data_IF_844165826870
#
_entry.id   IF_844165826870
#
_cell.length_a   1.000
_cell.length_b   1.000
_cell.length_c   1.000
_cell.angle_alpha   90.00
_cell.angle_beta   90.00
_cell.angle_gamma   90.00
#
_symmetry.space_group_name_H-M   'P 1'
#
loop_
_entity.id
_entity.type
_entity.pdbx_description
1 polymer ?
#
# COMPACT_ATOMS: atom_id res chain seq x y z
N UNK A 1 10.20 2.82 15.05
CA UNK A 1 8.81 2.68 14.82
C UNK A 1 8.73 2.92 13.21
N UNK A 2 9.92 3.70 12.79
CA UNK A 2 9.99 3.92 11.14
C UNK A 2 10.02 2.71 10.47
N UNK A 3 10.53 2.19 10.72
CA UNK A 3 11.13 0.65 10.11
C UNK A 3 10.42 -0.28 10.73
N UNK A 4 9.81 -0.26 11.42
CA UNK A 4 9.01 -1.64 11.76
C UNK A 4 7.60 -2.07 11.22
N UNK A 5 7.17 -1.49 10.34
CA UNK A 5 5.78 -2.07 9.36
C UNK A 5 6.88 -2.74 7.81
N UNK A 6 7.57 -1.91 7.46
CA UNK A 6 8.23 -2.78 7.04
C UNK A 6 9.05 -3.98 7.11
N UNK A 7 10.08 -4.23 8.39
CA UNK A 7 10.29 -5.34 8.75
C UNK A 7 9.45 -6.37 9.05
N UNK A 8 8.20 -5.96 9.46
CA UNK A 8 6.90 -7.03 10.15
C UNK A 8 6.32 -7.69 8.76
N UNK A 9 6.52 -6.50 7.36
CA UNK A 9 5.59 -7.41 6.46
C UNK A 9 7.06 -8.19 5.63
N UNK A 10 8.16 -7.33 5.99
CA UNK A 10 9.37 -8.58 4.94
C UNK A 10 9.43 -9.70 6.06
N UNK A 11 8.86 -9.89 7.12
CA UNK A 11 8.58 -11.30 7.82
C UNK A 11 7.43 -11.61 7.85
N UNK A 12 6.83 -11.59 6.93
CA UNK A 12 4.99 -12.11 6.63
C UNK A 12 4.59 -11.71 7.59
N UNK A 13 4.49 -10.64 8.62
CA UNK A 13 3.77 -10.33 9.73
C UNK A 13 2.77 -9.00 9.65
N UNK A 14 2.42 -8.99 8.45
CA UNK A 14 1.16 -8.02 7.92
C UNK A 14 0.60 -7.37 8.74
N UNK A 15 -0.30 -8.73 8.95
CA UNK A 15 -1.34 -8.43 10.40
C UNK A 15 -1.10 -7.40 11.22
N UNK A 16 0.01 -7.77 12.17
CA UNK A 16 0.84 -7.15 12.94
C UNK A 16 1.02 -5.58 12.22
N UNK A 17 1.51 -5.70 11.18
CA UNK A 17 1.98 -3.96 10.51
C UNK A 17 0.57 -3.74 10.20
N UNK A 18 -0.27 -4.25 9.58
CA UNK A 18 -1.84 -3.39 9.79
C UNK A 18 -2.20 -2.91 10.94
N UNK A 19 -2.10 -3.64 12.23
CA UNK A 19 -2.91 -4.04 13.46
C UNK A 19 -2.03 -2.43 13.65
N UNK A 20 -0.50 -2.05 13.53
CA UNK A 20 -0.20 -0.95 14.09
C UNK A 20 -1.17 0.12 13.53
N UNK A 21 -1.15 0.48 12.37
CA UNK A 21 -1.61 1.61 11.24
C UNK A 21 -3.30 1.49 11.73
N UNK A 22 -3.71 0.97 11.89
CA UNK A 22 -5.23 0.41 12.08
C UNK A 22 -5.54 1.49 14.04
N UNK A 23 -4.65 0.86 14.57
CA UNK A 23 -4.91 1.45 15.78
C UNK A 23 -5.41 2.61 16.41
N UNK A 24 -6.72 2.60 16.91
CA UNK A 24 -7.46 3.70 17.08
C UNK A 24 -7.07 3.75 18.59
N UNK A 25 -6.31 3.89 19.26
CA UNK A 25 -5.68 3.79 20.76
C UNK A 25 -4.52 4.42 20.76
N UNK A 26 -4.35 4.82 21.67
CA UNK A 26 -3.16 4.94 22.16
C UNK A 26 -2.35 3.81 22.74
N UNK A 27 -0.84 3.79 21.67
CA UNK A 27 -0.26 5.01 21.08
C UNK A 27 -0.46 4.30 20.01
N UNK A 28 -1.34 5.24 18.95
CA UNK A 28 -0.87 4.73 17.44
C UNK A 28 -1.63 5.81 16.40
N UNK A 29 -1.24 5.97 15.14
CA UNK A 29 -1.49 6.97 14.77
C UNK A 29 -3.01 7.37 14.39
N UNK A 30 -4.12 6.73 14.10
CA UNK A 30 -5.38 6.64 14.13
C UNK A 30 -5.64 7.68 16.03
N UNK A 31 -4.96 7.49 16.89
CA UNK A 31 -5.02 8.11 17.86
C UNK A 31 -4.73 9.19 17.99
N UNK A 32 -3.98 9.18 17.05
CA UNK A 32 -3.08 11.26 16.83
C UNK A 32 -4.64 12.23 15.92
N UNK A 33 -5.01 10.82 14.86
CA UNK A 33 -6.24 11.53 14.14
C UNK A 33 -7.49 11.89 14.86
N UNK A 34 -8.01 11.02 15.67
CA UNK A 34 -9.14 11.10 17.25
C UNK A 34 -8.93 12.26 17.93
N UNK A 35 -7.30 12.69 18.26
CA UNK A 35 -7.25 13.91 18.65
C UNK A 35 -6.87 15.50 17.91
N UNK A 36 -7.20 14.95 16.36
CA UNK A 36 -7.62 15.89 15.87
C UNK A 36 -6.71 16.79 15.01
N UNK A 37 -5.57 15.43 15.21
CA UNK A 37 -4.33 16.09 14.21
C UNK A 37 -4.83 16.01 12.30
N UNK A 38 -3.39 16.77 12.12
CA UNK A 38 -3.67 17.40 10.75
C UNK A 38 -2.64 17.13 9.91
N UNK A 39 -1.04 16.76 11.01
CA UNK A 39 -0.03 16.44 10.83
C UNK A 39 0.47 15.31 11.37
N UNK A 40 1.39 15.02 11.15
CA UNK A 40 2.17 13.40 11.90
C UNK A 40 2.68 14.20 13.11
N UNK A 41 2.90 13.57 14.34
CA UNK A 41 3.72 14.08 15.25
C UNK A 41 4.65 13.44 15.64
N UNK A 42 5.46 14.47 16.26
CA UNK A 42 7.19 13.63 16.70
C UNK A 42 6.47 12.50 17.53
N UNK A 43 5.81 12.35 18.58
CA UNK A 43 5.46 11.79 20.00
C UNK A 43 3.91 11.31 19.98
N UNK A 44 3.96 10.31 20.20
CA UNK A 44 1.71 9.72 20.26
C UNK A 44 1.78 10.33 21.28
N UNK A 45 2.68 11.12 22.31
CA UNK A 45 2.00 11.60 23.50
C UNK A 45 2.36 13.69 23.50
N UNK A 46 2.34 14.08 21.49
CA UNK A 46 2.43 15.35 21.45
C UNK A 46 1.80 16.14 22.51
N UNK A 47 0.18 15.78 22.25
CA UNK A 47 -0.46 15.95 22.82
C UNK A 47 -1.50 15.44 23.83
N UNK A 48 -1.95 15.42 24.92
CA UNK A 48 -2.12 14.98 26.17
C UNK A 48 -3.73 14.83 26.20
N UNK A 49 -4.29 13.56 26.61
CA UNK A 49 -5.81 13.54 26.26
C UNK A 49 -6.77 14.48 27.15
N UNK A 50 -5.90 15.33 27.93
CA UNK A 50 -6.72 16.47 28.45
C UNK A 50 -6.48 17.74 27.07
N UNK A 51 -5.95 17.70 26.09
CA UNK A 51 -5.63 18.72 24.91
C UNK A 51 -4.79 19.06 25.36
N UNK A 52 -3.99 19.36 26.29
CA UNK A 52 -2.52 20.21 26.98
C UNK A 52 -1.70 19.68 25.81
N UNK A 53 -0.73 20.29 25.36
CA UNK A 53 0.75 20.49 24.74
C UNK A 53 1.86 19.31 26.18
N UNK A 54 2.45 18.20 25.20
CA UNK A 54 3.22 17.73 25.98
C UNK A 54 4.26 18.81 26.83
N UNK A 55 4.83 18.91 28.00
CA UNK A 55 5.74 20.15 28.48
C UNK A 55 7.10 19.45 28.48
N UNK A 56 7.64 18.59 27.45
CA UNK A 56 8.73 17.91 27.48
C UNK A 56 9.13 18.55 26.54
N UNK A 57 10.34 19.55 26.59
CA UNK A 57 11.40 19.95 25.48
C UNK A 57 11.44 19.39 24.56
N UNK A 58 11.62 19.65 22.72
CA UNK A 58 11.24 18.89 21.90
C UNK A 58 10.53 17.94 21.75
N UNK A 59 8.91 18.42 21.23
CA UNK A 59 7.54 18.68 20.83
C UNK A 59 7.66 18.64 19.60
N UNK A 60 7.76 18.67 18.27
CA UNK A 60 7.13 19.01 16.70
C UNK A 60 5.79 18.14 16.88
N UNK A 61 4.74 19.54 16.40
CA UNK A 61 3.50 18.54 15.51
C UNK A 61 3.54 18.38 14.57
N UNK A 62 4.58 18.05 13.60
CA UNK A 62 4.91 17.90 12.04
C UNK A 62 6.26 17.68 12.33
N UNK A 63 6.55 16.08 12.21
CA UNK A 63 7.98 15.60 12.25
C UNK A 63 8.08 14.33 11.42
N UNK A 64 8.56 14.10 10.50
CA UNK A 64 9.11 13.09 9.62
C UNK A 64 8.92 11.78 10.02
N UNK A 65 9.64 11.85 11.54
CA UNK A 65 10.01 10.19 11.86
C UNK A 65 8.62 9.03 11.75
N UNK A 66 7.45 9.44 12.62
CA UNK A 66 6.47 8.66 12.12
C UNK A 66 5.44 8.70 11.22
N UNK A 67 5.77 10.17 10.26
CA UNK A 67 5.66 10.45 8.89
C UNK A 67 6.33 9.16 7.94
N UNK A 68 6.97 8.66 8.45
CA UNK A 68 7.56 7.45 7.39
C UNK A 68 7.24 6.58 7.16
N UNK A 69 5.78 6.38 8.18
CA UNK A 69 4.60 4.88 7.57
C UNK A 69 3.97 5.47 6.13
N UNK A 70 4.28 6.19 5.46
CA UNK A 70 3.32 6.61 4.39
C UNK A 70 4.53 5.64 3.35
N UNK A 71 5.54 5.51 3.47
CA UNK A 71 6.26 4.75 2.58
C UNK A 71 5.96 3.48 2.39
N UNK A 72 5.54 2.82 3.65
CA UNK A 72 5.15 1.27 3.92
C UNK A 72 3.89 1.31 3.33
N UNK A 73 2.96 2.24 3.25
CA UNK A 73 1.14 2.28 2.44
C UNK A 73 1.58 2.71 1.28
N UNK A 74 2.91 3.08 0.93
CA UNK A 74 2.91 3.01 -0.85
C UNK A 74 3.57 2.02 -1.16
N UNK A 75 4.48 1.38 -0.39
CA UNK A 75 5.18 0.25 -0.60
C UNK A 75 4.36 -1.44 -0.76
N UNK A 76 3.65 -1.33 0.33
CA UNK A 76 3.27 -2.82 0.99
C UNK A 76 1.63 -2.37 1.07
N UNK A 77 0.40 -1.50 1.45
CA UNK A 77 -0.44 -1.32 1.50
C UNK A 77 -1.13 -1.36 0.06
N UNK A 78 -0.65 -0.18 -0.80
CA UNK A 78 -1.21 0.14 -2.01
C UNK A 78 -0.15 -0.93 -2.93
N UNK A 79 1.35 -1.34 -2.49
CA UNK A 79 1.71 -2.36 -3.35
C UNK A 79 2.63 -1.59 -4.57
N UNK A 80 2.95 -0.26 -4.08
CA UNK A 80 3.74 0.38 -5.30
C UNK A 80 5.07 0.43 -5.09
N UNK A 81 6.08 -0.49 -5.60
CA UNK A 81 7.60 -0.77 -5.43
C UNK A 81 8.27 -0.70 -6.43
N UNK A 82 9.43 -0.07 -6.27
CA UNK A 82 10.96 -0.20 -7.39
C UNK A 82 11.85 -1.32 -7.33
N UNK A 83 12.64 -1.50 -8.28
CA UNK A 83 13.07 -2.53 -8.50
C UNK A 83 14.61 -1.89 -8.76
N UNK A 84 15.54 -2.63 -8.25
CA UNK A 84 17.31 -2.00 -8.16
C UNK A 84 17.13 -2.56 -9.43
N UNK A 85 17.35 -2.96 -10.26
CA UNK A 85 17.25 -3.07 -12.03
C UNK A 85 16.90 -2.38 -12.70
N UNK A 86 16.03 -1.28 -12.41
CA UNK A 86 14.97 -0.17 -13.15
C UNK A 86 15.38 1.26 -12.60
N UNK A 87 16.08 1.80 -12.21
CA UNK A 87 15.72 3.05 -11.11
C UNK A 87 15.26 3.83 -12.00
N UNK A 88 14.69 4.89 -11.11
CA UNK A 88 13.84 5.67 -11.88
C UNK A 88 12.90 5.49 -12.48
N UNK A 89 12.27 4.51 -11.55
CA UNK A 89 10.67 3.76 -11.56
C UNK A 89 10.46 3.93 -13.15
N UNK A 90 11.22 3.70 -13.91
CA UNK A 90 10.99 2.60 -15.48
C UNK A 90 10.25 1.44 -15.42
N UNK A 91 10.48 0.85 -14.34
CA UNK A 91 9.37 -0.49 -14.07
C UNK A 91 9.40 -0.51 -12.65
N UNK A 92 8.13 -0.27 -12.54
CA UNK A 92 7.78 -0.84 -10.99
C UNK A 92 7.32 -2.16 -10.44
N UNK A 93 6.97 -2.56 -9.65
CA UNK A 93 6.77 -4.01 -8.95
C UNK A 93 5.48 -3.67 -8.25
N UNK A 94 4.13 -4.23 -8.76
CA UNK A 94 3.07 -4.01 -7.91
C UNK A 94 2.40 -5.36 -7.68
N UNK A 95 2.39 -5.50 -6.08
CA UNK A 95 2.64 -6.31 -4.65
C UNK A 95 1.64 -5.73 -3.61
N UNK A 96 0.44 -5.50 -3.90
CA UNK A 96 -0.19 -5.00 -2.67
C UNK A 96 -0.38 -5.89 -1.46
N UNK A 97 -0.16 -5.64 -0.36
CA UNK A 97 -0.89 -6.31 0.42
C UNK A 97 -2.01 -6.56 1.45
N UNK A 98 -2.70 -7.38 1.07
CA UNK A 98 -4.47 -7.34 1.42
C UNK A 98 -4.58 -7.14 2.82
N UNK A 99 -5.77 -6.24 3.18
CA UNK A 99 -5.98 -6.70 4.44
C UNK A 99 -7.62 -6.37 4.63
N UNK A 100 -8.46 -7.03 5.44
CA UNK A 100 -9.97 -7.11 5.20
C UNK A 100 -10.57 -5.96 6.24
N UNK A 101 -9.93 -5.21 7.49
CA UNK A 101 -10.51 -4.11 7.90
C UNK A 101 -10.15 -2.71 7.02
N UNK A 102 -9.30 -2.65 5.93
CA UNK A 102 -9.04 -1.55 5.10
C UNK A 102 -10.21 -1.40 4.23
N UNK A 103 -10.31 -2.84 3.35
CA UNK A 103 -11.12 -2.89 2.17
C UNK A 103 -10.11 -2.84 1.10
N UNK A 104 -10.06 -1.44 1.18
CA UNK A 104 -9.64 -0.76 -0.51
C UNK A 104 -8.74 0.26 -0.21
N UNK A 105 -7.83 0.12 -1.33
CA UNK A 105 -6.76 1.08 -1.22
C UNK A 105 -6.25 1.32 -2.43
N UNK A 106 -6.16 2.63 -2.83
CA UNK A 106 -6.28 3.35 -4.27
C UNK A 106 -5.00 4.19 -4.30
N UNK A 107 -3.91 3.92 -4.27
CA UNK A 107 -2.89 5.22 -4.33
C UNK A 107 -2.26 5.22 -5.98
N UNK A 108 -1.45 6.51 -6.10
CA UNK A 108 -0.64 6.94 -7.68
C UNK A 108 0.61 7.49 -7.18
N UNK A 109 1.26 7.58 -7.81
CA UNK A 109 2.64 7.99 -8.22
C UNK A 109 2.70 8.70 -9.57
N UNK A 110 3.16 10.34 -9.31
CA UNK A 110 3.68 10.37 -10.66
C UNK A 110 5.17 10.33 -10.93
N UNK A 111 5.47 9.56 -11.71
CA UNK A 111 6.96 9.03 -12.03
C UNK A 111 7.45 10.30 -13.32
N UNK A 112 8.99 10.27 -13.74
CA UNK A 112 9.36 10.69 -14.65
C UNK A 112 9.06 9.91 -15.71
N UNK A 113 8.67 8.90 -15.56
CA UNK A 113 7.84 7.92 -16.88
C UNK A 113 6.56 8.23 -17.14
N UNK A 114 5.83 8.89 -15.90
CA UNK A 114 4.57 8.83 -16.18
C UNK A 114 3.94 8.66 -14.42
N UNK A 115 2.42 8.40 -14.49
CA UNK A 115 1.38 7.95 -13.56
C UNK A 115 1.30 6.62 -13.63
N UNK A 116 1.87 5.62 -12.34
CA UNK A 116 1.47 4.52 -12.32
C UNK A 116 0.28 4.30 -11.20
N UNK A 117 -0.55 3.88 -11.23
CA UNK A 117 -1.82 3.67 -10.50
C UNK A 117 -1.64 2.08 -9.77
N UNK A 118 -2.12 1.68 -8.31
CA UNK A 118 -2.32 0.76 -7.82
C UNK A 118 -3.85 0.83 -7.05
N UNK A 119 -4.56 -0.08 -7.06
CA UNK A 119 -5.79 0.42 -6.60
C UNK A 119 -6.44 -1.18 -6.63
N UNK A 120 -6.36 -1.47 -5.00
CA UNK A 120 -7.98 -2.60 -4.48
C UNK A 120 -8.64 -2.72 -4.15
N UNK A 121 -9.45 -3.56 -3.90
CA UNK A 121 -10.66 -3.61 -3.20
C UNK A 121 -11.27 -5.36 -3.38
N UNK A 122 -11.84 -5.35 -1.80
CA UNK A 122 -12.23 -6.78 -1.17
C UNK A 122 -13.74 -6.63 -1.65
N UNK A 123 -14.44 -7.12 -2.22
CA UNK A 123 -16.00 -7.23 -2.41
C UNK A 123 -16.40 -7.75 -0.80
N UNK A 124 -15.70 -9.63 -0.84
CA UNK A 124 -15.58 -9.84 0.43
C UNK A 124 -14.33 -10.60 0.93
N UNK A 125 -14.20 -11.35 1.90
CA UNK A 125 -12.79 -11.73 2.50
C UNK A 125 -12.19 -12.53 1.35
N UNK A 126 -12.50 -13.26 0.50
CA UNK A 126 -11.62 -14.04 -0.56
C UNK A 126 -11.47 -13.62 -2.06
N UNK A 127 -12.44 -12.39 -2.33
CA UNK A 127 -12.48 -11.85 -3.68
C UNK A 127 -11.73 -10.66 -3.78
N UNK A 128 -10.83 -10.54 -4.77
CA UNK A 128 -10.37 -9.32 -4.82
C UNK A 128 -10.55 -8.94 -6.19
N UNK A 129 -10.65 -7.57 -6.15
CA UNK A 129 -10.70 -6.57 -7.69
C UNK A 129 -9.57 -5.55 -7.79
N UNK A 130 -8.58 -5.89 -8.35
CA UNK A 130 -6.85 -5.02 -8.36
C UNK A 130 -7.28 -4.05 -10.27
N UNK A 131 -6.76 -2.80 -9.51
CA UNK A 131 -6.73 -1.87 -11.27
C UNK A 131 -5.74 -1.38 -11.09
N UNK A 132 -4.93 -1.53 -12.27
CA UNK A 132 -3.60 -1.17 -12.34
C UNK A 132 -3.33 -0.30 -13.79
N UNK A 133 -2.19 0.98 -13.46
CA UNK A 133 -2.05 1.64 -14.59
C UNK A 133 -0.95 1.86 -14.53
N UNK A 134 0.16 1.41 -15.77
CA UNK A 134 1.30 1.72 -16.48
C UNK A 134 1.47 2.83 -17.43
N UNK A 135 2.61 3.90 -17.32
CA UNK A 135 2.36 4.90 -18.20
C UNK A 135 3.11 4.35 -19.04
N UNK A 136 3.11 4.98 -20.39
CA UNK A 136 3.78 4.91 -21.88
C UNK A 136 5.16 4.67 -21.88
N UNK A 137 5.83 5.57 -20.80
CA UNK A 137 7.71 5.48 -21.10
C UNK A 137 7.86 4.28 -19.46
N UNK A 138 7.09 3.30 -19.64
CA UNK A 138 7.22 2.17 -17.82
C UNK A 138 6.77 0.94 -18.24
N UNK A 139 7.15 0.05 -17.27
CA UNK A 139 6.39 -1.13 -17.68
C UNK A 139 6.57 -1.73 -15.79
N UNK A 140 5.50 -2.55 -16.05
CA UNK A 140 5.23 -2.86 -14.41
C UNK A 140 5.74 -4.59 -14.08
N UNK A 141 6.06 -5.29 -13.27
CA UNK A 141 5.84 -6.71 -12.43
C UNK A 141 4.39 -6.57 -11.91
N UNK A 142 3.59 -7.58 -12.35
CA UNK A 142 3.06 -7.83 -11.46
C UNK A 142 3.01 -8.65 -10.32
N UNK A 143 2.52 -8.78 -9.24
CA UNK A 143 3.10 -10.41 -8.35
C UNK A 143 1.76 -10.30 -7.58
N UNK A 144 1.00 -11.65 -7.65
CA UNK A 144 -0.27 -11.86 -6.94
C UNK A 144 -0.18 -13.13 -5.83
N UNK A 145 -1.02 -13.12 -4.86
CA UNK A 145 -0.41 -14.48 -4.33
C UNK A 145 -1.18 -15.88 -5.10
N UNK A 146 -1.88 -15.74 -5.91
CA UNK A 146 -1.98 -16.68 -6.35
C UNK A 146 -2.51 -16.56 -8.41
N UNK A 147 -2.54 -17.49 -9.41
CA UNK A 147 -2.84 -17.33 -10.42
C UNK A 147 -4.44 -16.76 -10.01
N UNK A 148 -4.71 -14.88 -11.34
CA UNK A 148 -6.09 -14.86 -11.36
C UNK A 148 -6.97 -15.34 -11.92
N UNK A 149 -8.08 -15.68 -11.66
CA UNK A 149 -9.21 -16.00 -12.51
C UNK A 149 -9.43 -15.23 -13.84
N UNK A 150 -9.42 -13.56 -13.97
CA UNK A 150 -9.78 -12.49 -15.12
C UNK A 150 -8.58 -11.92 -15.09
N UNK A 151 -7.60 -11.69 -16.38
CA UNK A 151 -7.16 -10.42 -16.59
C UNK A 151 -7.70 -9.51 -17.86
N UNK A 152 -7.84 -8.30 -17.55
CA UNK A 152 -8.61 -7.42 -18.20
C UNK A 152 -7.77 -6.82 -18.83
N UNK A 153 -7.30 -6.15 -20.01
CA UNK A 153 -7.05 -4.66 -20.25
C UNK A 153 -8.08 -3.26 -20.56
N UNK A 154 -7.55 -2.39 -20.85
CA UNK A 154 -8.44 -1.50 -21.29
C UNK A 154 -9.27 -1.15 -22.64
N UNK A 155 -8.31 -2.44 -23.18
CA UNK A 155 -8.93 -2.84 -25.09
C UNK A 155 -10.02 -3.96 -24.98
N UNK A 156 -9.91 -4.31 -23.87
CA UNK A 156 -10.97 -5.83 -23.42
C UNK A 156 -10.66 -7.22 -24.32
N UNK A 157 -9.32 -7.08 -24.20
CA UNK A 157 -8.92 -8.43 -24.88
C UNK A 157 -8.11 -9.20 -23.00
N UNK A 158 -8.56 -10.60 -23.48
CA UNK A 158 -7.92 -11.34 -22.15
C UNK A 158 -6.51 -11.37 -22.61
N UNK A 159 -5.20 -10.72 -21.97
CA UNK A 159 -4.18 -11.04 -21.95
C UNK A 159 -3.82 -11.91 -21.92
N UNK A 160 -4.34 -12.70 -20.60
CA UNK A 160 -3.60 -14.16 -20.36
C UNK A 160 -4.89 -15.26 -20.09
N UNK A 161 -4.67 -15.87 -21.20
CA UNK A 161 -4.93 -17.06 -21.17
C UNK A 161 -4.08 -18.33 -20.39
N UNK A 162 -3.07 -18.01 -20.07
CA UNK A 162 -1.63 -18.60 -19.40
C UNK A 162 -0.99 -18.36 -18.57
N UNK A 163 -1.53 -17.18 -17.44
CA UNK A 163 -0.79 -17.12 -16.08
C UNK A 163 -0.77 -18.48 -15.73
N UNK A 164 0.36 -18.97 -15.68
CA UNK A 164 0.38 -20.57 -14.95
C UNK A 164 1.01 -19.86 -13.41
N UNK A 165 1.89 -18.82 -13.36
CA UNK A 165 2.85 -18.03 -12.31
C UNK A 165 2.33 -16.81 -12.34
N UNK A 166 1.91 -16.89 -10.97
CA UNK A 166 1.55 -15.52 -9.70
C UNK A 166 2.29 -14.30 -10.09
N UNK A 167 2.83 -14.33 -11.95
CA UNK A 167 3.72 -13.08 -11.91
C UNK A 167 3.43 -12.73 -13.15
N UNK A 168 3.03 -11.14 -13.58
CA UNK A 168 3.14 -11.32 -15.06
C UNK A 168 3.90 -9.68 -15.13
N UNK A 169 4.81 -9.27 -16.77
CA UNK A 169 5.12 -8.54 -16.90
C UNK A 169 3.83 -7.31 -18.00
N UNK A 170 3.96 -6.13 -17.13
CA UNK A 170 2.61 -5.32 -17.97
C UNK A 170 3.51 -4.11 -18.71
N UNK A 171 2.70 -4.13 -19.92
CA UNK A 171 3.60 -3.21 -20.47
C UNK A 171 2.21 -1.90 -20.56
N UNK A 172 2.78 -0.51 -21.12
CA UNK A 172 1.86 0.42 -20.62
C UNK A 172 0.23 0.31 -21.31
N UNK A 173 -0.73 0.61 -20.11
CA UNK A 173 -2.39 0.60 -19.90
C UNK A 173 -2.87 0.34 -18.68
N UNK A 174 -4.00 0.39 -18.54
CA UNK A 174 -5.00 -0.04 -17.63
C UNK A 174 -5.55 -1.44 -17.46
N UNK A 175 -5.06 -1.83 -16.49
CA UNK A 175 -5.37 -3.59 -16.54
C UNK A 175 -6.14 -3.87 -15.19
N UNK A 176 -7.52 -4.51 -15.12
CA UNK A 176 -8.13 -4.85 -14.53
C UNK A 176 -8.03 -6.30 -13.93
N UNK A 177 -7.62 -6.97 -12.96
CA UNK A 177 -7.47 -8.29 -12.37
C UNK A 177 -8.78 -8.41 -11.12
N UNK A 178 -8.87 -9.59 -11.41
CA UNK A 178 -9.80 -10.29 -10.26
C UNK A 178 -9.19 -12.09 -9.80
N UNK A 179 -9.26 -12.16 -8.83
CA UNK A 179 -8.91 -13.40 -8.34
C UNK A 179 -9.20 -13.39 -6.76
N UNK A 180 -9.50 -15.02 -6.61
CA UNK A 180 -9.59 -15.37 -5.34
C UNK A 180 -8.93 -15.70 -4.53
N UNK A 181 -8.76 -15.34 -3.13
CA UNK A 181 -7.90 -16.31 -2.21
C UNK A 181 -8.37 -17.18 -1.87
N UNK A 182 -6.91 -18.17 -1.65
CA UNK A 182 -7.24 -19.99 -1.02
C UNK A 182 -7.51 -19.55 0.04
N UNK A 183 -7.21 -18.72 1.25
CA UNK A 183 -7.40 -18.62 2.77
C UNK A 183 -8.06 -17.29 2.22
N UNK A 184 -9.54 -17.04 2.68
CA UNK A 184 -10.72 -15.47 3.33
C UNK A 184 -9.17 -14.69 4.63
N UNK A 185 -9.16 -13.48 4.00
CA UNK A 185 -8.49 -12.58 4.73
C UNK A 185 -9.34 -12.55 6.59
#
# INVERSE_FOLDING_TARGET
>A
TPLMCNILTENGMDDIAYGLLLNEEYPGWLSEVKLGATTVWERWNSLLGDGTISGIGMNSMNHYAYGSILEWMFRHAAGINTTDAAPGLRRVVFEPVLNWELRCVSAFYDSPCGLYRCAWHLTDPAHVELEVEVPFGGSAQLWLPLAPVSVMNDRTNPLFSDIQDASCLLSAGTYKVCYELTEPL
#
